data_IF_977244453073
#
_entry.id   IF_977244453073
#
_cell.length_a   1.000
_cell.length_b   1.000
_cell.length_c   1.000
_cell.angle_alpha   90.00
_cell.angle_beta   90.00
_cell.angle_gamma   90.00
#
_symmetry.space_group_name_H-M   'P 1'
#
loop_
_entity.id
_entity.type
_entity.pdbx_description
1 polymer ?
#
# COMPACT_ATOMS: atom_id res chain seq x y z
N UNK A 1 -17.95 -43.76 -29.65
CA UNK A 1 -16.86 -42.62 -29.83
C UNK A 1 -16.44 -41.58 -28.89
N UNK A 2 -18.23 -40.86 -28.77
CA UNK A 2 -18.25 -39.77 -28.35
C UNK A 2 -18.61 -39.50 -26.53
N UNK A 3 -18.88 -40.91 -26.16
CA UNK A 3 -18.87 -40.73 -24.78
C UNK A 3 -17.55 -40.63 -23.89
N UNK A 4 -16.25 -41.29 -24.82
CA UNK A 4 -14.94 -41.23 -23.90
C UNK A 4 -14.37 -39.98 -24.20
N UNK A 5 -15.04 -39.05 -25.07
CA UNK A 5 -13.96 -37.75 -25.16
C UNK A 5 -14.69 -36.50 -24.30
N UNK A 6 -16.03 -37.02 -23.52
CA UNK A 6 -16.78 -36.13 -22.61
C UNK A 6 -15.66 -35.68 -20.99
N UNK A 7 -15.66 -36.70 -20.55
CA UNK A 7 -14.38 -36.87 -19.31
C UNK A 7 -13.17 -36.10 -19.56
N UNK A 8 -12.29 -36.00 -20.87
CA UNK A 8 -11.45 -35.29 -20.98
C UNK A 8 -11.74 -33.83 -21.46
N UNK A 9 -12.37 -33.94 -22.17
CA UNK A 9 -12.91 -31.90 -22.44
C UNK A 9 -12.84 -31.34 -20.91
N UNK A 10 -14.13 -32.46 -19.61
CA UNK A 10 -14.07 -31.36 -18.81
C UNK A 10 -12.86 -31.29 -17.51
N UNK A 11 -11.89 -32.63 -18.20
CA UNK A 11 -10.69 -32.11 -17.08
C UNK A 11 -10.03 -30.94 -17.89
N UNK A 12 -10.02 -31.07 -19.20
CA UNK A 12 -9.07 -29.54 -19.95
C UNK A 12 -9.57 -28.36 -19.76
N UNK A 13 -11.01 -28.23 -19.34
CA UNK A 13 -11.57 -27.12 -19.13
C UNK A 13 -11.15 -26.42 -18.04
N UNK A 14 -11.59 -27.81 -16.69
CA UNK A 14 -11.01 -27.76 -15.35
C UNK A 14 -9.01 -26.71 -15.19
N UNK A 15 -8.48 -27.50 -15.82
CA UNK A 15 -7.11 -27.47 -16.32
C UNK A 15 -7.10 -25.64 -16.94
N UNK A 16 -8.23 -25.49 -17.17
CA UNK A 16 -7.49 -24.24 -18.70
C UNK A 16 -8.14 -23.50 -17.16
N UNK A 17 -9.71 -23.65 -16.74
CA UNK A 17 -10.09 -22.29 -15.63
C UNK A 17 -9.40 -22.20 -14.68
N UNK A 18 -8.90 -23.36 -13.92
CA UNK A 18 -7.45 -23.25 -12.90
C UNK A 18 -6.53 -22.85 -13.28
N UNK A 19 -5.88 -23.06 -14.54
CA UNK A 19 -4.85 -21.67 -14.65
C UNK A 19 -4.78 -20.55 -15.18
N UNK A 20 -6.14 -20.40 -15.57
CA UNK A 20 -6.38 -18.56 -15.20
C UNK A 20 -6.96 -18.18 -14.20
N UNK A 21 -7.71 -18.92 -13.44
CA UNK A 21 -7.36 -18.20 -12.45
C UNK A 21 -6.88 -18.40 -11.05
N UNK A 22 -5.56 -19.11 -11.50
CA UNK A 22 -4.66 -19.85 -10.44
C UNK A 22 -4.05 -18.63 -9.20
N UNK A 23 -3.99 -17.44 -9.52
CA UNK A 23 -3.96 -16.59 -8.78
C UNK A 23 -4.74 -15.76 -7.74
N UNK A 24 -6.09 -16.12 -7.95
CA UNK A 24 -7.28 -15.94 -7.18
C UNK A 24 -7.37 -17.14 -6.46
N UNK A 25 -7.69 -18.08 -7.12
CA UNK A 25 -7.80 -19.74 -6.03
C UNK A 25 -6.66 -19.70 -5.31
N UNK A 26 -5.37 -19.05 -5.56
CA UNK A 26 -4.50 -19.62 -4.75
C UNK A 26 -4.31 -18.02 -3.31
N UNK A 27 -4.88 -17.30 -3.82
CA UNK A 27 -5.13 -16.02 -2.61
C UNK A 27 -6.30 -16.71 -2.01
N UNK A 28 -7.70 -17.28 -2.30
CA UNK A 28 -8.27 -17.62 -1.83
C UNK A 28 -8.62 -17.99 -0.58
N UNK A 29 -7.41 -19.57 -1.15
CA UNK A 29 -7.09 -20.91 -0.38
C UNK A 29 -6.22 -21.02 0.96
N UNK A 30 -5.33 -19.96 0.51
CA UNK A 30 -4.14 -19.34 1.24
C UNK A 30 -4.85 -18.62 2.86
N UNK A 31 -6.13 -17.81 1.67
CA UNK A 31 -7.08 -16.73 3.28
C UNK A 31 -7.71 -17.83 3.91
N UNK A 32 -8.32 -18.60 3.00
CA UNK A 32 -9.41 -19.97 3.88
C UNK A 32 -9.00 -20.83 5.04
N UNK A 33 -7.71 -21.39 4.47
CA UNK A 33 -7.12 -22.21 4.76
C UNK A 33 -5.92 -21.84 6.63
N UNK A 34 -6.30 -20.41 6.59
CA UNK A 34 -5.25 -19.74 7.49
C UNK A 34 -3.84 -19.90 7.57
N UNK A 35 -3.51 -20.29 6.12
CA UNK A 35 -1.70 -20.73 5.38
C UNK A 35 -0.85 -19.40 5.34
N UNK A 36 -1.95 -18.04 5.47
CA UNK A 36 -1.76 -16.83 5.56
C UNK A 36 -0.75 -16.79 6.53
N UNK A 37 0.88 -16.94 6.10
CA UNK A 37 1.84 -16.91 6.97
C UNK A 37 1.95 -16.33 8.41
N UNK A 38 2.64 -16.88 8.84
CA UNK A 38 3.11 -16.10 10.05
C UNK A 38 2.72 -15.04 10.28
N UNK A 39 1.58 -14.19 11.44
CA UNK A 39 1.06 -12.98 11.73
C UNK A 39 2.80 -12.33 12.26
N UNK A 40 3.93 -12.64 12.39
CA UNK A 40 5.11 -11.87 12.11
C UNK A 40 5.57 -11.83 10.78
N UNK A 41 4.67 -11.80 9.31
CA UNK A 41 4.60 -11.27 8.08
C UNK A 41 3.47 -10.33 7.49
N UNK A 42 3.14 -9.70 8.20
CA UNK A 42 2.54 -8.50 7.74
C UNK A 42 3.51 -7.63 7.94
N UNK A 43 3.60 -6.76 6.89
CA UNK A 43 5.07 -5.66 6.30
C UNK A 43 5.11 -4.86 7.43
N UNK A 44 4.61 -4.67 8.69
CA UNK A 44 5.50 -4.07 9.61
C UNK A 44 4.84 -4.60 10.82
N UNK A 45 5.72 -4.94 11.52
CA UNK A 45 5.56 -4.92 13.35
C UNK A 45 4.48 -4.37 13.91
N UNK A 46 3.79 -3.94 14.66
CA UNK A 46 3.18 -3.16 15.37
C UNK A 46 4.05 -2.33 16.19
N UNK A 47 4.78 -3.28 16.55
CA UNK A 47 6.11 -2.59 17.69
C UNK A 47 6.99 -1.35 16.75
N UNK A 48 7.49 -1.59 16.02
CA UNK A 48 8.12 -1.29 14.65
C UNK A 48 7.27 0.07 13.67
N UNK A 49 6.02 0.33 14.28
CA UNK A 49 4.74 1.36 13.51
C UNK A 49 4.94 2.86 14.91
N UNK A 50 5.90 2.86 15.98
CA UNK A 50 6.20 3.45 16.53
C UNK A 50 7.12 4.64 16.34
N UNK A 51 7.62 4.44 14.98
CA UNK A 51 9.07 5.52 14.52
C UNK A 51 8.29 6.81 14.57
N UNK A 52 9.56 7.91 14.96
CA UNK A 52 9.14 9.15 14.84
C UNK A 52 8.80 10.20 13.60
N UNK A 53 9.32 9.35 12.26
CA UNK A 53 8.29 9.10 11.16
C UNK A 53 9.71 10.34 10.57
N UNK A 54 10.78 10.30 10.74
CA UNK A 54 12.16 11.37 10.39
C UNK A 54 12.50 10.19 9.66
N UNK A 55 13.66 10.87 8.43
CA UNK A 55 14.46 10.10 7.39
C UNK A 55 15.56 9.82 8.28
N UNK A 56 15.68 8.41 7.66
CA UNK A 56 17.45 8.25 8.54
C UNK A 56 18.43 8.17 7.40
N UNK A 57 19.18 9.42 7.56
CA UNK A 57 20.53 9.69 6.55
C UNK A 57 21.70 8.86 6.96
N UNK A 58 21.37 8.29 7.70
CA UNK A 58 22.25 7.15 8.47
C UNK A 58 22.66 5.86 7.83
N UNK A 59 21.02 5.33 7.25
CA UNK A 59 21.43 4.50 6.81
C UNK A 59 22.29 4.33 5.35
N UNK A 60 22.71 2.76 5.12
CA UNK A 60 23.49 2.55 4.32
C UNK A 60 23.47 1.57 3.52
N UNK A 61 22.18 0.64 3.50
CA UNK A 61 21.58 -0.23 2.55
C UNK A 61 20.16 -0.36 2.68
N UNK A 62 19.63 -0.50 1.47
CA UNK A 62 18.40 -1.07 1.45
C UNK A 62 18.17 -2.70 0.39
N UNK A 63 17.48 -3.61 1.09
CA UNK A 63 17.32 -5.36 0.16
C UNK A 63 15.82 -5.34 0.10
N UNK A 64 15.66 -5.49 -1.35
CA UNK A 64 14.25 -5.89 -1.48
C UNK A 64 14.49 -7.47 -1.87
N UNK A 65 13.76 -8.74 -1.36
CA UNK A 65 13.93 -10.19 -2.13
C UNK A 65 15.09 -10.22 -2.05
N UNK A 66 15.83 -10.04 -0.83
CA UNK A 66 17.31 -10.77 -0.45
C UNK A 66 18.21 -10.63 -1.57
N UNK A 67 17.98 -9.23 -2.34
CA UNK A 67 18.75 -7.99 -3.22
C UNK A 67 19.20 -6.95 -3.19
N UNK A 68 20.53 -6.11 -3.02
CA UNK A 68 20.57 -5.20 -2.61
C UNK A 68 19.71 -4.36 -3.48
N UNK A 69 19.02 -2.69 -3.27
CA UNK A 69 18.49 -2.01 -3.91
C UNK A 69 18.79 -0.81 -3.76
N UNK A 70 18.98 0.19 -4.73
CA UNK A 70 19.00 1.62 -4.52
C UNK A 70 17.99 2.19 -3.86
N UNK A 71 17.77 3.45 -2.90
CA UNK A 71 17.16 4.13 -2.20
C UNK A 71 17.73 5.10 -1.98
N UNK A 72 16.67 6.92 -1.76
CA UNK A 72 17.43 7.55 -1.33
C UNK A 72 18.08 8.30 0.00
N UNK A 73 18.81 8.54 -0.85
CA UNK A 73 19.81 8.87 0.70
C UNK A 73 20.13 10.04 1.70
N UNK A 74 19.40 10.99 0.81
CA UNK A 74 18.89 11.84 1.70
C UNK A 74 17.75 12.34 1.69
N UNK A 75 17.40 13.55 2.85
CA UNK A 75 15.68 14.00 2.59
C UNK A 75 15.25 15.58 1.71
N UNK A 76 16.57 15.98 0.91
CA UNK A 76 16.66 16.82 -0.03
C UNK A 76 16.20 15.79 -1.35
N UNK A 77 16.58 14.95 -1.57
CA UNK A 77 16.33 14.27 -2.93
C UNK A 77 14.47 13.65 -2.74
N UNK A 78 14.07 13.69 -1.16
CA UNK A 78 12.69 13.54 -1.53
C UNK A 78 11.93 14.47 -0.96
N UNK A 79 12.54 15.88 -0.68
CA UNK A 79 11.58 17.03 -1.10
C UNK A 79 11.83 17.51 -2.07
N UNK A 80 12.99 17.08 -3.13
CA UNK A 80 12.82 17.48 -4.15
C UNK A 80 11.73 16.65 -5.23
N UNK A 81 11.96 15.18 -4.75
CA UNK A 81 10.33 14.15 -5.21
C UNK A 81 9.06 14.86 -4.58
N UNK A 82 8.73 15.63 -3.49
CA UNK A 82 7.40 16.35 -3.02
C UNK A 82 7.42 17.59 -3.68
N UNK A 83 8.88 18.41 -4.17
CA UNK A 83 8.19 19.24 -5.05
C UNK A 83 7.75 19.39 -6.67
N UNK A 84 8.49 18.54 -7.13
CA UNK A 84 7.63 17.93 -8.21
C UNK A 84 6.22 17.65 -8.56
N UNK A 85 5.46 17.14 -6.75
CA UNK A 85 4.28 16.55 -7.32
C UNK A 85 3.29 17.67 -6.65
N UNK A 86 3.77 18.83 -6.14
CA UNK A 86 3.44 20.20 -5.57
C UNK A 86 2.03 20.35 -7.00
N UNK A 87 0.85 19.80 -6.75
CA UNK A 87 -0.39 20.60 -7.45
C UNK A 87 -0.16 22.24 -6.38
N UNK A 88 -0.49 23.13 -7.79
CA UNK A 88 -0.64 24.54 -6.93
C UNK A 88 -1.99 24.39 -5.79
N UNK A 89 -1.99 24.39 -4.52
CA UNK A 89 -2.81 24.10 -3.60
C UNK A 89 -3.59 25.67 -3.53
N UNK A 90 -4.93 25.58 -4.40
CA UNK A 90 -5.75 26.86 -3.96
C UNK A 90 -5.53 27.20 -2.76
N UNK A 91 -5.74 27.83 -1.90
CA UNK A 91 -5.87 28.76 -0.61
C UNK A 91 -6.28 27.40 0.39
N UNK A 92 -5.16 27.78 1.79
CA UNK A 92 -5.71 27.72 3.28
C UNK A 92 -7.21 27.39 3.44
N UNK A 93 -7.92 26.32 3.04
CA UNK A 93 -8.97 26.35 3.29
C UNK A 93 -9.04 25.07 4.88
N UNK A 94 -9.96 25.15 5.58
CA UNK A 94 -9.91 24.43 6.92
C UNK A 94 -10.35 22.95 6.61
N UNK A 95 -9.69 22.40 5.76
CA UNK A 95 -9.76 20.49 5.36
C UNK A 95 -9.14 19.88 6.58
N UNK A 96 -10.54 19.46 7.12
CA UNK A 96 -10.75 17.74 7.89
C UNK A 96 -10.06 16.89 6.80
N UNK A 97 -9.10 16.17 6.70
CA UNK A 97 -8.75 15.26 6.04
C UNK A 97 -9.39 14.05 5.51
N UNK A 98 -10.80 14.43 6.13
CA UNK A 98 -11.90 13.14 5.69
C UNK A 98 -12.90 14.04 4.94
N UNK A 99 -13.19 15.12 4.73
CA UNK A 99 -14.11 16.16 4.09
C UNK A 99 -13.22 17.34 2.28
N UNK A 100 -14.12 17.26 1.62
CA UNK A 100 -13.12 18.28 0.81
C UNK A 100 -14.10 19.99 1.15
N UNK A 101 -13.32 21.05 0.35
CA UNK A 101 -14.06 22.15 1.33
C UNK A 101 -15.74 22.48 0.71
N UNK A 102 -16.16 21.33 -0.14
CA UNK A 102 -17.91 21.28 -0.33
C UNK A 102 -18.42 20.48 0.73
N UNK A 103 -17.48 20.10 1.94
CA UNK A 103 -18.17 19.11 3.02
C UNK A 103 -18.52 17.83 2.56
N UNK A 104 -18.06 16.79 0.92
CA UNK A 104 -18.30 15.65 0.68
C UNK A 104 -17.10 14.86 1.07
N UNK A 105 -17.74 13.49 1.44
CA UNK A 105 -16.29 12.99 1.89
C UNK A 105 -15.10 12.20 1.11
N UNK A 106 -13.98 12.44 1.45
CA UNK A 106 -13.27 11.91 0.92
C UNK A 106 -12.85 10.42 1.27
N UNK A 107 -12.05 9.58 -0.16
CA UNK A 107 -12.11 8.25 1.00
C UNK A 107 -11.25 7.39 -0.20
N UNK A 108 -10.81 6.57 -0.22
CA UNK A 108 -9.87 5.95 -1.01
C UNK A 108 -10.57 4.26 -0.99
N UNK A 109 -10.07 4.16 -2.26
CA UNK A 109 -10.56 2.65 -3.32
C UNK A 109 -9.40 2.40 -3.58
N UNK A 110 -9.23 0.94 -2.98
CA UNK A 110 -7.79 0.55 -3.60
C UNK A 110 -8.97 -1.15 -4.03
N UNK A 111 -8.59 -1.28 -5.31
CA UNK A 111 -9.13 -2.52 -6.01
C UNK A 111 -7.64 -3.56 -6.09
N UNK A 112 -7.56 -4.38 -6.06
CA UNK A 112 -7.06 -5.37 -5.94
C UNK A 112 -6.82 -6.09 -7.13
N UNK A 113 -8.38 -6.31 -7.98
CA UNK A 113 -8.20 -6.76 -9.28
C UNK A 113 -7.47 -6.17 -10.01
N UNK A 114 -8.28 -4.81 -9.91
CA UNK A 114 -7.62 -3.82 -10.89
C UNK A 114 -5.93 -3.56 -10.62
N UNK A 115 -5.65 -3.99 -9.26
CA UNK A 115 -4.22 -3.50 -9.69
C UNK A 115 -4.33 -1.51 -9.02
N UNK A 116 -5.21 -1.40 -9.13
CA UNK A 116 -5.22 0.43 -8.81
C UNK A 116 -5.45 1.36 -7.49
N UNK A 117 -5.55 2.73 -7.20
CA UNK A 117 -5.94 3.19 -6.06
C UNK A 117 -6.57 4.36 -6.43
N UNK A 118 -7.97 4.37 -6.31
CA UNK A 118 -9.15 5.58 -6.46
C UNK A 118 -9.09 6.50 -5.83
N UNK A 119 -8.81 7.49 -5.42
CA UNK A 119 -9.08 8.55 -4.42
C UNK A 119 -10.13 9.85 -5.00
N UNK A 120 -11.51 9.45 -3.63
CA UNK A 120 -12.40 10.11 -4.66
C UNK A 120 -13.25 11.05 -3.23
N UNK A 121 -13.78 11.98 -3.88
CA UNK A 121 -14.62 13.35 -3.00
C UNK A 121 -15.84 13.01 -3.34
N UNK A 122 -17.02 12.75 -2.56
CA UNK A 122 -18.43 12.27 -2.80
C UNK A 122 -18.72 11.29 -3.67
N UNK A 123 -18.81 11.22 -5.48
CA UNK A 123 -18.70 10.71 -6.11
C UNK A 123 -17.97 10.80 -7.30
N UNK A 124 -16.75 11.70 -7.30
CA UNK A 124 -16.08 12.34 -8.33
C UNK A 124 -14.66 11.62 -7.99
N UNK A 125 -13.85 10.79 -8.88
CA UNK A 125 -12.29 10.57 -8.95
C UNK A 125 -11.46 11.74 -8.95
N UNK A 126 -10.69 12.06 -7.94
CA UNK A 126 -9.50 13.35 -7.89
C UNK A 126 -8.79 12.81 -8.32
N UNK A 127 -8.00 11.39 -8.06
CA UNK A 127 -6.70 10.64 -8.33
C UNK A 127 -6.39 9.40 -8.70
N UNK A 128 -6.73 8.55 -9.37
CA UNK A 128 -6.19 7.28 -10.19
C UNK A 128 -4.57 7.00 -10.26
N UNK A 129 -4.00 5.78 -10.11
CA UNK A 129 -3.03 5.32 -9.77
C UNK A 129 -2.68 3.84 -9.48
N UNK A 130 -1.82 3.59 -10.50
CA UNK A 130 -1.85 2.15 -10.39
C UNK A 130 -1.00 1.62 -8.99
N UNK A 131 -0.85 0.54 -8.27
CA UNK A 131 -0.34 0.17 -7.46
C UNK A 131 0.14 -1.21 -7.84
N UNK A 132 1.00 -1.89 -6.36
CA UNK A 132 0.82 -3.20 -6.36
C UNK A 132 0.47 -3.42 -5.15
N UNK A 133 -0.42 -4.36 -4.75
CA UNK A 133 -0.31 -5.17 -3.66
C UNK A 133 0.12 -6.21 -3.02
N UNK A 134 -0.54 -7.15 -2.27
CA UNK A 134 0.34 -8.12 -1.65
C UNK A 134 0.46 -9.53 -2.35
N UNK A 135 1.70 -9.88 -2.88
CA UNK A 135 1.59 -11.04 -3.53
C UNK A 135 2.46 -12.23 -2.49
N UNK A 136 3.07 -11.73 -1.32
CA UNK A 136 3.72 -13.07 -0.46
C UNK A 136 2.48 -13.47 0.59
N UNK A 137 2.08 -12.24 0.95
CA UNK A 137 0.92 -12.02 1.93
C UNK A 137 -0.09 -11.36 1.14
N UNK A 138 -1.87 -11.64 1.45
CA UNK A 138 -2.99 -10.94 0.81
C UNK A 138 -2.73 -9.57 1.48
N UNK A 139 -3.12 -8.31 0.76
CA UNK A 139 -3.81 -7.35 1.20
C UNK A 139 -5.40 -7.66 1.96
N UNK A 140 -5.83 -7.49 2.96
CA UNK A 140 -6.72 -7.53 3.42
C UNK A 140 -7.66 -6.74 2.80
N UNK A 141 -8.60 -7.30 2.52
CA UNK A 141 -10.41 -7.11 2.00
C UNK A 141 -10.86 -6.65 2.77
N UNK A 142 -12.00 -5.16 3.05
CA UNK A 142 -12.44 -4.60 3.66
C UNK A 142 -12.96 -2.64 3.79
N UNK A 143 -13.32 -2.61 4.65
CA UNK A 143 -13.48 -1.18 4.87
C UNK A 143 -12.81 -1.23 6.54
N UNK A 144 -11.39 0.05 6.64
CA UNK A 144 -11.20 0.49 7.27
C UNK A 144 -10.94 2.25 7.12
N UNK A 145 -9.90 2.69 8.27
CA UNK A 145 -9.40 4.23 8.07
C UNK A 145 -8.21 3.91 8.56
N UNK A 146 -7.61 5.24 7.83
CA UNK A 146 -6.11 5.79 8.17
C UNK A 146 -5.99 5.76 9.50
N UNK A 147 -5.59 5.26 10.59
CA UNK A 147 -5.73 4.93 11.79
C UNK A 147 -3.53 5.50 12.29
N UNK A 148 -2.89 5.45 11.40
CA UNK A 148 -1.69 6.05 11.69
C UNK A 148 -0.86 6.94 10.30
N UNK A 149 -0.13 7.88 10.25
CA UNK A 149 0.48 8.86 9.06
C UNK A 149 2.30 8.47 10.11
N UNK A 150 3.06 8.54 8.91
CA UNK A 150 4.18 8.89 9.14
C UNK A 150 4.90 9.40 7.91
N UNK A 151 5.96 10.13 7.28
CA UNK A 151 6.48 10.93 6.48
C UNK A 151 7.56 9.73 5.58
N UNK A 152 8.52 9.08 6.55
CA UNK A 152 9.36 8.72 6.61
C UNK A 152 9.33 7.63 7.58
N UNK A 153 9.39 5.78 7.62
CA UNK A 153 10.14 4.59 8.10
C UNK A 153 11.17 3.52 7.58
N UNK A 154 11.42 2.96 8.34
CA UNK A 154 11.94 1.89 8.01
C UNK A 154 11.40 0.63 7.96
N UNK A 155 11.35 -0.10 7.04
CA UNK A 155 10.33 -1.28 6.98
C UNK A 155 11.47 -2.52 7.09
N UNK A 156 11.06 -3.74 7.65
CA UNK A 156 11.67 -4.61 7.16
C UNK A 156 10.75 -6.15 7.27
N UNK A 157 11.15 -6.90 7.20
CA UNK A 157 10.27 -8.56 6.89
C UNK A 157 10.51 -9.60 6.01
N UNK A 158 9.87 -10.39 5.73
CA UNK A 158 10.12 -11.78 4.49
C UNK A 158 10.75 -12.40 5.33
N UNK A 159 11.29 -13.39 4.70
CA UNK A 159 12.22 -14.83 5.15
C UNK A 159 13.46 -14.72 4.26
N UNK A 160 14.62 -14.93 4.90
CA UNK A 160 15.66 -15.31 4.00
C UNK A 160 15.85 -16.60 3.33
N UNK A 161 15.35 -17.43 4.34
CA UNK A 161 14.76 -18.79 3.56
C UNK A 161 14.01 -19.31 2.82
N UNK A 162 13.69 -18.35 2.50
CA UNK A 162 12.29 -18.04 1.19
C UNK A 162 12.85 -17.11 0.00
N UNK A 163 14.03 -16.12 0.37
CA UNK A 163 14.17 -15.14 -0.29
C UNK A 163 13.32 -14.20 -0.76
N UNK A 164 12.78 -14.03 0.32
CA UNK A 164 11.41 -12.60 0.08
C UNK A 164 11.86 -11.24 1.30
N UNK A 165 13.13 -11.97 2.35
CA UNK A 165 13.50 -11.08 2.65
C UNK A 165 13.60 -9.51 2.89
N UNK A 166 13.48 -8.66 2.87
CA UNK A 166 13.32 -7.14 2.62
C UNK A 166 13.92 -6.45 4.34
N UNK A 167 14.51 -5.27 3.82
CA UNK A 167 15.22 -3.86 4.73
C UNK A 167 15.15 -2.94 3.84
N UNK A 168 14.03 -1.87 4.04
CA UNK A 168 13.65 -0.92 3.11
C UNK A 168 13.91 0.32 4.28
N UNK A 169 14.84 0.73 4.11
CA UNK A 169 15.01 2.26 5.26
C UNK A 169 14.30 3.34 4.35
N UNK A 170 13.79 4.05 5.09
CA UNK A 170 13.30 5.37 4.21
C UNK A 170 12.34 5.46 2.92
N UNK A 171 11.20 4.33 3.73
CA UNK A 171 10.11 4.60 3.00
C UNK A 171 8.78 5.34 3.47
N UNK A 172 8.37 5.74 2.15
CA UNK A 172 7.63 7.55 2.56
C UNK A 172 6.24 7.38 2.44
N UNK A 173 5.69 8.39 3.03
CA UNK A 173 4.00 8.69 2.62
C UNK A 173 3.29 7.15 3.42
N UNK A 174 3.69 7.38 4.61
CA UNK A 174 2.56 5.83 4.82
C UNK A 174 1.71 5.96 5.78
N UNK A 175 0.57 5.32 5.29
CA UNK A 175 -0.60 5.73 5.51
C UNK A 175 -1.25 4.05 5.96
N UNK A 176 -1.22 3.91 7.25
CA UNK A 176 -1.62 2.54 8.33
C UNK A 176 -3.34 2.69 8.19
N UNK A 177 -3.93 1.74 7.36
CA UNK A 177 -5.30 1.69 7.61
C UNK A 177 -5.70 0.07 8.01
N UNK A 178 -4.93 -0.91 7.88
CA UNK A 178 -5.42 -1.66 9.26
C UNK A 178 -4.15 -2.42 10.14
N UNK A 179 -3.94 -2.32 11.28
CA UNK A 179 -3.07 -3.34 11.83
C UNK A 179 -1.52 -2.21 11.27
N UNK A 180 -0.50 -3.39 10.64
CA UNK A 180 0.58 -3.02 10.19
C UNK A 180 0.87 -2.91 8.35
N UNK A 181 0.00 -2.64 7.86
CA UNK A 181 -0.72 -2.63 6.41
C UNK A 181 -1.13 -0.91 6.06
N UNK A 182 -0.07 -0.55 5.44
CA UNK A 182 -0.22 0.50 4.65
C UNK A 182 -0.65 0.87 2.99
N UNK A 183 -0.64 1.70 3.00
CA UNK A 183 -0.52 2.32 1.86
C UNK A 183 0.76 3.25 1.47
N UNK A 184 1.59 3.31 0.61
CA UNK A 184 2.68 4.18 1.13
C UNK A 184 3.91 4.15 -0.44
N UNK A 185 4.46 4.89 -0.73
CA UNK A 185 5.87 5.25 -1.65
C UNK A 185 6.56 3.86 -1.68
N UNK A 186 7.12 3.12 -2.74
CA UNK A 186 7.52 2.14 -2.86
C UNK A 186 9.08 2.78 -4.02
N UNK A 187 9.94 2.75 -3.60
CA UNK A 187 11.55 3.44 -4.48
C UNK A 187 12.11 1.93 -4.99
N UNK A 188 11.81 0.64 -4.66
CA UNK A 188 12.70 -0.48 -4.81
C UNK A 188 12.02 -1.25 -6.55
N UNK A 189 11.16 -0.68 -6.45
CA UNK A 189 10.47 -1.36 -8.14
C UNK A 189 9.44 -0.43 -8.61
N UNK A 190 9.16 -0.69 -9.75
CA UNK A 190 8.15 -0.02 -11.04
C UNK A 190 7.40 -0.59 -11.35
N UNK A 191 7.20 -1.76 -11.16
CA UNK A 191 6.61 -2.79 -11.46
C UNK A 191 5.06 -3.25 -10.84
N UNK A 192 4.53 -1.91 -11.30
CA UNK A 192 2.73 -1.65 -10.28
C UNK A 192 2.02 -1.84 -11.40
N UNK A 193 0.69 -2.54 -11.33
CA UNK A 193 -0.11 -2.68 -12.04
C UNK A 193 -0.04 -4.39 -11.59
N UNK A 194 0.50 -4.98 -10.89
CA UNK A 194 0.19 -6.25 -10.31
C UNK A 194 1.02 -6.33 -8.83
N UNK A 195 0.59 -7.57 -8.12
CA UNK A 195 1.21 -8.04 -6.79
C UNK A 195 2.55 -7.82 -6.59
N UNK A 196 3.09 -7.12 -5.52
CA UNK A 196 4.77 -7.51 -5.50
C UNK A 196 4.96 -6.86 -4.16
N UNK A 197 4.40 -7.06 -3.10
CA UNK A 197 4.28 -6.75 -1.66
C UNK A 197 4.34 -7.33 -1.54
N UNK A 198 4.25 -7.21 0.76
CA UNK A 198 4.14 -8.72 1.69
C UNK A 198 2.63 -8.06 2.31
N UNK A 199 1.97 -7.80 1.55
CA UNK A 199 0.72 -7.14 1.79
C UNK A 199 0.19 -5.84 1.79
N UNK A 200 1.47 -4.94 2.03
CA UNK A 200 1.33 -3.49 2.03
C UNK A 200 0.34 -2.95 0.55
N UNK A 201 0.16 -2.03 0.30
CA UNK A 201 0.25 -1.49 -1.06
C UNK A 201 0.86 -0.73 -1.48
N UNK A 202 1.71 -0.92 -2.54
CA UNK A 202 2.90 -0.09 -3.47
C UNK A 202 2.53 0.80 -3.86
N UNK A 203 2.91 2.15 -3.52
CA UNK A 203 2.42 3.04 -4.97
C UNK A 203 3.71 3.70 -5.59
N UNK A 204 3.57 4.44 -6.79
CA UNK A 204 4.93 5.16 -7.30
C UNK A 204 4.62 5.88 -6.60
N UNK A 205 6.22 6.76 -6.09
CA UNK A 205 6.42 8.19 -5.41
C UNK A 205 5.91 9.29 -5.00
N UNK A 206 5.51 9.66 -6.26
CA UNK A 206 4.72 11.03 -6.90
C UNK A 206 3.18 10.74 -6.57
N UNK A 207 2.94 9.92 -6.81
CA UNK A 207 1.31 9.49 -6.28
C UNK A 207 0.92 9.10 -5.09
N UNK A 208 2.03 8.48 -4.26
CA UNK A 208 2.61 8.32 -2.75
C UNK A 208 2.27 9.95 -2.00
N UNK A 209 3.31 10.47 -2.60
CA UNK A 209 3.41 11.84 -1.82
C UNK A 209 1.84 12.62 -1.45
N UNK A 210 1.07 12.39 -2.93
CA UNK A 210 -0.01 13.32 -3.45
C UNK A 210 -1.35 12.42 -2.38
N UNK A 211 -1.29 11.32 -2.71
CA UNK A 211 -2.58 11.12 -1.45
C UNK A 211 -2.57 11.04 -0.17
N UNK A 212 -0.91 11.31 -0.04
CA UNK A 212 -0.91 11.01 1.66
C UNK A 212 -0.87 12.82 2.29
N UNK A 213 -0.49 13.76 1.02
CA UNK A 213 -0.78 15.38 1.89
C UNK A 213 -2.45 15.34 1.29
N UNK A 214 -3.22 14.55 0.30
CA UNK A 214 -5.03 14.74 0.58
C UNK A 214 -5.09 13.95 1.65
N UNK A 215 -4.92 12.88 1.96
CA UNK A 215 -5.61 12.08 2.98
C UNK A 215 -5.45 12.74 4.68
N UNK A 216 -7.01 12.61 5.55
CA UNK A 216 -6.37 12.51 6.92
C UNK A 216 -5.33 11.03 7.56
N UNK A 217 -5.38 11.01 8.66
CA UNK A 217 -5.30 12.21 9.75
C UNK A 217 -4.09 13.31 8.53
N UNK A 218 -4.56 14.72 9.22
CA UNK A 218 -3.63 16.06 8.21
C UNK A 218 -2.45 15.63 9.09
N UNK A 219 -1.17 15.99 8.88
CA UNK A 219 0.02 15.87 9.79
C UNK A 219 0.44 18.13 9.20
N UNK A 220 0.75 18.41 10.71
CA UNK A 220 0.56 19.55 11.01
C UNK A 220 1.80 19.78 10.40
N UNK A 221 3.12 20.83 10.10
CA UNK A 221 3.84 21.69 9.99
C UNK A 221 5.13 20.86 10.91
N UNK A 222 6.03 20.38 10.59
CA UNK A 222 6.97 19.60 11.29
C UNK A 222 6.81 18.43 12.26
N UNK A 223 5.54 17.73 12.01
CA UNK A 223 4.71 16.70 12.60
C UNK A 223 5.56 15.94 11.49
N UNK A 224 6.22 14.78 11.73
CA UNK A 224 6.50 13.78 10.74
C UNK A 224 5.80 12.30 11.03
N UNK A 225 5.28 12.44 11.94
CA UNK A 225 3.93 11.21 12.34
C UNK A 225 3.19 11.68 13.33
N UNK A 226 1.75 11.08 13.18
CA UNK A 226 0.69 11.34 13.83
C UNK A 226 -0.53 10.09 13.59
N UNK A 227 -1.10 9.94 14.76
CA UNK A 227 -2.39 8.52 14.93
C UNK A 227 -3.37 9.67 14.50
N UNK A 228 -4.50 8.87 13.98
CA UNK A 228 -5.81 10.13 14.10
C UNK A 228 -6.68 9.89 14.91
N UNK A 229 -7.38 10.81 15.80
CA UNK A 229 -7.75 11.08 16.32
C UNK A 229 -9.35 11.51 16.20
N UNK A 230 -10.27 11.79 17.19
CA UNK A 230 -11.28 12.41 16.63
C UNK A 230 -11.40 13.59 15.88
N UNK A 231 -10.98 14.41 16.51
CA UNK A 231 -10.76 16.01 16.10
C UNK A 231 -9.75 16.12 14.81
N UNK A 232 -8.66 14.82 14.41
CA UNK A 232 -8.43 14.79 13.37
C UNK A 232 -8.33 13.36 12.54
N UNK A 233 -9.86 13.44 11.93
CA UNK A 233 -10.03 11.69 11.70
C UNK A 233 -8.87 10.96 10.53
N UNK A 234 -8.81 9.85 10.55
CA UNK A 234 -8.29 8.99 9.33
C UNK A 234 -9.19 8.85 8.00
N UNK A 235 -8.89 9.32 6.72
CA UNK A 235 -9.94 9.08 5.50
C UNK A 235 -10.22 7.94 5.47
N UNK A 236 -11.51 7.23 5.21
CA UNK A 236 -11.73 5.78 4.61
C UNK A 236 -10.98 4.97 3.95
N UNK A 237 -10.65 3.78 3.53
CA UNK A 237 -10.28 3.05 3.09
C UNK A 237 -11.03 1.66 2.72
N UNK A 238 -11.38 1.53 1.21
CA UNK A 238 -11.96 0.57 1.42
C UNK A 238 -11.58 -0.70 0.09
N UNK A 239 -10.98 -1.44 0.37
CA UNK A 239 -10.16 -2.64 -0.37
C UNK A 239 -10.93 -4.06 -0.68
N UNK A 240 -11.26 -3.85 -1.92
CA UNK A 240 -12.41 -5.38 -2.63
C UNK A 240 -11.35 -5.84 -3.65
#
# INVERSE_FOLDING_TARGET
MLHRLLPLLLVLTVLIFVSLNFQSIRRDLVYKLGISGDPTTSCCKLEEISQSGDFDETATTAIFNGREVSYPKTSLAYGFLQSLTKTPSGEEGNILGTTNDAGEEKWIEISLDDQKVRAWEGSRIVMEFPISSGKWAPTPKGTFNIWYKTRSQTMSGGSKEHGTYYFLPNVTSNMFFHQGYALHGAYWHNNFGQPMSHGCVNAPLNYAAQIFEWAGPVLPPGVNALRASADNPGTRVYVH
#
